data_IF_557215643660
#
_entry.id   IF_557215643660
#
_cell.length_a   1.000
_cell.length_b   1.000
_cell.length_c   1.000
_cell.angle_alpha   90.00
_cell.angle_beta   90.00
_cell.angle_gamma   90.00
#
_symmetry.space_group_name_H-M   'P 1'
#
loop_
_entity.id
_entity.type
_entity.pdbx_description
1 polymer ?
#
# COMPACT_ATOMS: atom_id res chain seq x y z
N UNK A 1 -14.16 -22.42 22.58
CA UNK A 1 -14.10 -21.46 21.18
C UNK A 1 -13.12 -21.94 20.78
N UNK A 2 -12.57 -21.76 19.75
CA UNK A 2 -11.71 -22.00 18.70
C UNK A 2 -10.84 -20.65 18.54
N UNK A 3 -9.26 -20.28 18.68
CA UNK A 3 -8.96 -19.48 18.67
C UNK A 3 -8.75 -18.38 17.56
N UNK A 4 -8.90 -16.92 17.36
CA UNK A 4 -8.54 -16.18 16.13
C UNK A 4 -7.38 -16.60 15.67
N UNK A 5 -6.97 -16.92 14.19
CA UNK A 5 -5.83 -17.21 13.81
C UNK A 5 -4.82 -15.70 14.05
N UNK A 6 -3.81 -16.17 14.25
CA UNK A 6 -2.39 -15.04 14.70
C UNK A 6 -2.50 -14.72 13.11
N UNK A 7 -1.54 -13.13 12.60
CA UNK A 7 -1.33 -12.87 11.48
C UNK A 7 -0.75 -13.74 10.80
N UNK A 8 0.48 -14.41 11.16
CA UNK A 8 1.27 -14.96 10.61
C UNK A 8 0.62 -16.51 10.20
N UNK A 9 0.02 -17.15 10.90
CA UNK A 9 -1.39 -18.30 10.56
C UNK A 9 -1.60 -17.65 9.57
N UNK A 10 -2.44 -16.76 9.39
CA UNK A 10 -3.50 -15.76 8.08
C UNK A 10 -2.21 -15.86 6.88
N UNK A 11 -1.44 -15.21 7.16
CA UNK A 11 -0.24 -15.14 6.37
C UNK A 11 0.58 -16.44 5.63
N UNK A 12 0.22 -17.50 6.20
CA UNK A 12 0.45 -18.64 5.88
C UNK A 12 -0.89 -19.17 5.11
N UNK A 13 -1.79 -19.03 5.42
CA UNK A 13 -2.99 -19.39 4.37
C UNK A 13 -3.15 -18.55 2.98
N UNK A 14 -2.83 -16.98 3.19
CA UNK A 14 -2.59 -16.52 1.96
C UNK A 14 -1.42 -16.94 1.08
N UNK A 15 -0.42 -17.09 1.37
CA UNK A 15 0.98 -17.50 0.62
C UNK A 15 0.70 -18.96 0.42
N UNK A 16 -0.05 -19.76 0.65
CA UNK A 16 -0.52 -21.21 0.47
C UNK A 16 -1.74 -20.90 -0.60
N UNK A 17 -2.85 -20.28 -0.53
CA UNK A 17 -3.40 -20.38 -1.54
C UNK A 17 -3.09 -19.18 -2.84
N UNK A 18 -1.96 -18.32 -2.35
CA UNK A 18 -0.93 -17.89 -4.02
C UNK A 18 -0.55 -18.80 -4.64
N UNK A 19 -0.12 -19.64 -4.20
CA UNK A 19 1.05 -20.78 -4.89
C UNK A 19 -0.05 -21.52 -5.78
N UNK A 20 -1.38 -21.65 -5.54
CA UNK A 20 -2.63 -22.56 -6.03
C UNK A 20 -3.12 -21.98 -7.54
N UNK A 21 -2.74 -20.58 -7.68
CA UNK A 21 -2.85 -19.69 -8.75
C UNK A 21 -2.20 -19.90 -10.04
N UNK A 22 -3.57 -21.38 -10.75
CA UNK A 22 -2.50 -21.60 -12.16
C UNK A 22 -3.32 -20.51 -12.98
N UNK A 23 -2.39 -19.66 -13.83
CA UNK A 23 -3.01 -19.25 -15.06
C UNK A 23 -3.02 -19.92 -16.52
N UNK A 24 -3.92 -21.18 -16.52
CA UNK A 24 -4.31 -21.81 -17.55
C UNK A 24 -5.14 -21.15 -18.71
N UNK A 25 -4.03 -20.69 -19.67
CA UNK A 25 -4.59 -20.77 -21.21
C UNK A 25 -3.46 -19.98 -21.69
N UNK A 26 -3.49 -20.32 -23.50
CA UNK A 26 -2.08 -19.77 -24.02
C UNK A 26 -3.09 -18.34 -24.54
N UNK A 27 -2.10 -17.47 -24.86
CA UNK A 27 -0.90 -17.21 -24.75
C UNK A 27 0.01 -16.98 -23.82
N UNK A 28 1.19 -18.47 -23.72
CA UNK A 28 1.41 -18.24 -21.83
C UNK A 28 2.63 -17.09 -21.68
N UNK A 29 2.80 -15.88 -23.04
CA UNK A 29 3.17 -14.83 -22.94
C UNK A 29 2.49 -13.50 -22.62
N UNK A 30 1.47 -13.80 -22.19
CA UNK A 30 0.56 -12.77 -21.15
C UNK A 30 0.25 -13.24 -19.86
N UNK A 31 0.31 -14.29 -19.56
CA UNK A 31 0.37 -15.07 -17.77
C UNK A 31 1.59 -15.38 -17.46
N UNK A 32 2.43 -15.70 -17.67
CA UNK A 32 4.11 -15.61 -17.33
C UNK A 32 4.38 -14.87 -16.50
N UNK A 33 4.26 -13.71 -16.98
CA UNK A 33 4.18 -12.06 -15.80
C UNK A 33 3.61 -11.57 -14.93
N UNK A 34 2.84 -12.67 -15.08
CA UNK A 34 1.33 -12.31 -13.39
C UNK A 34 2.28 -13.46 -12.90
N UNK A 35 2.15 -14.35 -13.44
CA UNK A 35 3.49 -15.09 -12.41
C UNK A 35 4.16 -14.87 -11.54
N UNK A 36 5.09 -14.57 -12.44
CA UNK A 36 6.77 -13.97 -11.89
C UNK A 36 6.60 -12.80 -11.18
N UNK A 37 5.69 -11.90 -11.55
CA UNK A 37 5.23 -10.82 -9.92
C UNK A 37 4.79 -11.33 -8.91
N UNK A 38 3.67 -11.74 -9.17
CA UNK A 38 2.84 -12.68 -7.87
C UNK A 38 3.68 -13.54 -7.07
N UNK A 39 5.27 -14.23 -7.97
CA UNK A 39 6.39 -15.06 -7.24
C UNK A 39 7.26 -14.33 -6.45
N UNK A 40 7.04 -12.85 -6.61
CA UNK A 40 8.37 -12.05 -5.93
C UNK A 40 8.16 -11.85 -4.27
N UNK A 41 7.41 -12.71 -3.97
CA UNK A 41 6.87 -12.13 -2.08
C UNK A 41 6.47 -11.28 -1.67
N UNK A 42 6.82 -10.94 -1.13
CA UNK A 42 6.46 -9.52 -0.17
C UNK A 42 5.75 -9.72 1.04
N UNK A 43 4.90 -8.52 2.00
CA UNK A 43 4.63 -8.96 3.27
C UNK A 43 3.01 -8.96 2.86
N UNK A 44 2.14 -9.65 1.70
CA UNK A 44 0.85 -9.89 1.65
C UNK A 44 -0.44 -9.26 2.93
N UNK A 45 0.40 -7.97 3.29
CA UNK A 45 -0.92 -7.49 4.56
C UNK A 45 -2.10 -7.08 3.80
N UNK A 46 -2.79 -6.46 2.67
CA UNK A 46 -3.84 -6.48 2.08
C UNK A 46 -4.30 -7.17 2.05
N UNK A 47 -4.26 -8.67 1.46
CA UNK A 47 -4.82 -9.91 1.49
C UNK A 47 -5.06 -10.43 3.10
N UNK A 48 -4.03 -10.33 4.09
CA UNK A 48 -4.05 -10.52 5.22
C UNK A 48 -5.05 -9.87 6.11
N UNK A 49 -5.40 -8.70 5.86
CA UNK A 49 -6.36 -7.90 6.51
C UNK A 49 -7.90 -8.33 6.03
N UNK A 50 -7.97 -8.70 4.71
CA UNK A 50 -9.11 -9.38 4.48
C UNK A 50 -9.72 -10.52 5.41
N UNK A 51 -8.36 -11.30 5.11
CA UNK A 51 -8.66 -12.79 6.22
C UNK A 51 -9.57 -12.50 7.50
N UNK A 52 -8.25 -11.37 8.00
CA UNK A 52 -8.11 -11.24 9.45
C UNK A 52 -9.39 -10.15 10.08
N UNK A 53 -10.21 -9.25 8.98
CA UNK A 53 -11.65 -8.71 9.55
C UNK A 53 -12.92 -9.66 9.29
N UNK A 54 -12.65 -10.91 8.37
CA UNK A 54 -13.55 -11.97 8.31
C UNK A 54 -13.70 -13.03 9.75
N UNK A 55 -12.18 -12.90 9.89
CA UNK A 55 -12.10 -13.65 11.06
C UNK A 55 -12.66 -12.48 12.54
N UNK A 56 -12.55 -11.30 12.88
CA UNK A 56 -13.39 -10.59 13.89
C UNK A 56 -14.71 -11.43 13.81
N UNK A 57 -15.64 -11.88 13.13
CA UNK A 57 -16.80 -12.26 13.20
C UNK A 57 -17.13 -13.89 12.87
N UNK A 58 -16.29 -14.74 12.07
CA UNK A 58 -16.50 -16.10 11.73
C UNK A 58 -15.28 -16.83 11.57
N UNK A 59 -14.91 -17.91 11.83
CA UNK A 59 -14.19 -19.06 12.12
C UNK A 59 -13.54 -19.59 10.67
N UNK A 60 -14.45 -19.71 9.68
CA UNK A 60 -14.28 -20.22 8.65
C UNK A 60 -13.61 -19.41 7.18
N UNK A 61 -12.29 -18.84 7.90
CA UNK A 61 -11.82 -17.51 6.46
C UNK A 61 -11.67 -18.38 5.26
N UNK A 62 -11.64 -19.72 4.88
CA UNK A 62 -12.02 -20.15 3.53
C UNK A 62 -12.75 -19.43 2.59
N UNK A 63 -13.85 -19.09 2.87
CA UNK A 63 -15.48 -18.35 2.35
C UNK A 63 -14.92 -17.01 1.96
N UNK A 64 -13.84 -16.34 2.71
CA UNK A 64 -13.26 -15.16 2.01
C UNK A 64 -11.80 -14.95 1.27
N UNK A 65 -11.19 -16.06 1.28
CA UNK A 65 -10.18 -16.31 0.42
C UNK A 65 -10.42 -15.70 -1.27
N UNK A 66 -11.47 -15.79 -1.76
CA UNK A 66 -11.45 -15.37 -3.59
C UNK A 66 -11.37 -13.65 -3.27
N UNK A 67 -11.53 -13.14 -2.24
CA UNK A 67 -11.42 -11.56 -1.73
C UNK A 67 -10.27 -11.18 -1.47
N UNK A 68 -9.12 -11.78 -0.63
CA UNK A 68 -8.17 -12.09 -0.64
C UNK A 68 -7.09 -12.28 -1.61
N UNK A 69 -7.25 -13.32 -2.55
CA UNK A 69 -6.20 -13.28 -3.45
C UNK A 69 -7.22 -12.81 -5.15
N UNK A 70 -7.68 -11.95 -4.90
CA UNK A 70 -8.66 -10.95 -5.52
C UNK A 70 -7.91 -9.33 -5.56
N UNK A 71 -7.52 -8.90 -4.33
CA UNK A 71 -7.20 -7.55 -4.05
C UNK A 71 -5.54 -8.02 -4.27
N UNK A 72 -4.87 -9.80 -3.56
CA UNK A 72 -3.62 -9.40 -3.79
C UNK A 72 -3.37 -9.26 -5.26
N UNK A 73 -4.12 -10.28 -6.09
CA UNK A 73 -3.95 -9.89 -7.77
C UNK A 73 -4.15 -8.27 -8.04
N UNK A 74 -4.95 -7.57 -7.34
CA UNK A 74 -5.04 -6.26 -8.26
C UNK A 74 -4.09 -5.59 -7.82
N UNK A 75 -3.34 -6.11 -6.14
CA UNK A 75 -2.36 -4.97 -5.98
C UNK A 75 -1.32 -5.48 -6.33
N UNK A 76 -0.66 -6.44 -7.36
CA UNK A 76 0.54 -6.61 -7.80
C UNK A 76 -0.13 -6.36 -9.36
N UNK A 77 -1.34 -5.91 -9.68
CA UNK A 77 -1.63 -5.26 -11.31
C UNK A 77 -0.92 -3.52 -11.06
N UNK A 78 -1.61 -3.14 -9.93
CA UNK A 78 -0.83 -1.49 -9.35
C UNK A 78 0.65 -1.55 -9.42
N UNK A 79 1.40 -2.68 -8.93
CA UNK A 79 2.32 -2.69 -9.09
C UNK A 79 2.97 -2.91 -10.16
N UNK A 80 3.00 -3.63 -11.28
CA UNK A 80 3.64 -3.73 -12.69
C UNK A 80 3.36 -2.66 -13.41
N UNK A 81 2.16 -1.60 -13.49
CA UNK A 81 1.73 -0.74 -13.76
C UNK A 81 2.45 0.52 -13.15
N UNK A 82 2.70 0.68 -12.11
CA UNK A 82 3.53 1.50 -11.50
C UNK A 82 5.11 1.49 -12.20
N UNK A 83 5.70 0.26 -12.18
CA UNK A 83 7.12 0.07 -12.16
C UNK A 83 7.47 0.36 -13.76
N UNK A 84 6.13 0.14 -14.94
CA UNK A 84 6.41 0.79 -15.99
C UNK A 84 6.31 2.62 -16.15
N UNK A 85 5.11 3.29 -15.46
CA UNK A 85 5.13 4.16 -15.36
C UNK A 85 6.30 4.85 -14.64
N UNK A 86 7.19 4.45 -14.01
CA UNK A 86 7.94 5.14 -12.93
C UNK A 86 9.60 4.37 -13.76
N UNK A 87 9.32 4.24 -14.63
CA UNK A 87 10.53 3.29 -15.39
C UNK A 87 11.64 2.58 -14.12
N UNK A 88 10.66 1.85 -13.31
CA UNK A 88 12.10 1.18 -12.52
C UNK A 88 12.28 -0.36 -12.71
N UNK A 89 13.97 0.10 -12.67
CA UNK A 89 14.53 -1.00 -13.04
C UNK A 89 13.99 -2.76 -12.58
N UNK A 90 13.96 -2.37 -11.20
CA UNK A 90 13.97 -3.77 -10.06
C UNK A 90 12.62 -3.44 -8.94
N UNK A 91 12.57 -4.60 -8.91
CA UNK A 91 11.70 -4.63 -7.77
C UNK A 91 11.62 -6.21 -6.80
N UNK A 92 12.08 -5.84 -5.52
CA UNK A 92 12.52 -6.68 -4.46
C UNK A 92 14.01 -8.09 -4.71
N UNK A 93 14.66 -6.86 -5.57
CA UNK A 93 16.14 -7.18 -5.80
C UNK A 93 15.81 -8.44 -7.69
N UNK A 94 14.35 -7.97 -8.12
CA UNK A 94 14.63 -8.81 -9.29
C UNK A 94 14.18 -8.26 -10.67
N UNK A 95 14.70 -7.77 -11.95
CA UNK A 95 13.81 -6.81 -12.69
C UNK A 95 12.54 -7.15 -12.95
N UNK A 96 12.21 -5.57 -12.94
CA UNK A 96 10.50 -5.71 -13.07
C UNK A 96 9.69 -6.20 -14.74
N UNK A 97 8.81 -6.37 -14.60
CA UNK A 97 8.35 -7.17 -15.80
C UNK A 97 8.48 -6.41 -17.37
N UNK A 98 8.37 -4.81 -17.34
CA UNK A 98 9.01 -4.16 -18.51
C UNK A 98 10.24 -4.42 -19.02
N UNK A 99 11.66 -4.54 -17.82
CA UNK A 99 12.35 -5.01 -18.27
C UNK A 99 13.02 -6.09 -18.71
N UNK A 100 12.45 -7.06 -18.06
CA UNK A 100 12.23 -8.86 -18.27
C UNK A 100 11.85 -8.73 -19.71
N UNK A 101 10.12 -8.56 -20.17
CA UNK A 101 9.96 -8.91 -21.22
C UNK A 101 10.03 -7.36 -21.99
N UNK A 102 9.02 -6.44 -22.24
CA UNK A 102 8.77 -5.35 -22.45
C UNK A 102 7.76 -4.51 -22.42
N UNK A 103 7.63 -3.18 -22.48
CA UNK A 103 6.40 -2.36 -22.07
C UNK A 103 5.15 -2.74 -22.68
N UNK A 104 4.97 -3.38 -23.94
CA UNK A 104 3.69 -3.58 -24.59
C UNK A 104 3.11 -4.53 -23.63
N UNK A 105 4.14 -5.97 -23.30
CA UNK A 105 3.90 -7.33 -22.45
C UNK A 105 3.45 -7.01 -21.01
N UNK A 106 4.32 -5.68 -20.40
CA UNK A 106 3.46 -5.06 -18.71
C UNK A 106 2.24 -4.59 -18.98
N UNK A 107 2.15 -3.62 -20.37
CA UNK A 107 0.58 -2.92 -20.74
C UNK A 107 -0.63 -4.47 -20.46
N UNK A 108 -0.30 -5.05 -21.14
CA UNK A 108 -1.38 -6.03 -21.44
C UNK A 108 -1.28 -7.15 -20.75
N UNK A 109 -0.44 -7.79 -19.56
CA UNK A 109 -0.32 -8.43 -18.37
C UNK A 109 -1.06 -7.83 -17.05
N UNK A 110 -0.61 -6.31 -17.33
CA UNK A 110 -1.32 -6.37 -15.70
C UNK A 110 -3.35 -5.65 -16.23
N UNK A 111 -3.36 -5.00 -17.42
CA UNK A 111 -4.87 -5.45 -18.18
C UNK A 111 -5.59 -6.77 -17.80
N UNK A 112 -4.58 -7.60 -18.34
CA UNK A 112 -5.34 -9.45 -17.74
C UNK A 112 -5.09 -9.56 -15.95
N UNK A 113 -4.52 -8.68 -15.21
CA UNK A 113 -4.46 -8.98 -13.76
C UNK A 113 -5.66 -8.32 -13.59
N UNK A 114 -6.25 -7.04 -14.08
CA UNK A 114 -7.69 -6.55 -13.33
C UNK A 114 -8.62 -7.18 -13.59
N UNK A 115 -8.74 -8.29 -14.79
CA UNK A 115 -9.57 -9.01 -15.04
C UNK A 115 -9.84 -10.06 -14.29
N UNK A 116 -8.88 -10.77 -14.21
CA UNK A 116 -8.37 -11.54 -13.34
C UNK A 116 -8.33 -11.42 -11.55
N UNK A 117 -8.08 -10.51 -11.05
CA UNK A 117 -9.04 -9.62 -10.23
C UNK A 117 -10.13 -9.75 -9.54
N UNK A 118 -11.08 -9.40 -10.49
CA UNK A 118 -12.56 -9.32 -10.69
C UNK A 118 -13.16 -10.87 -10.72
N UNK A 119 -12.72 -11.55 -11.58
CA UNK A 119 -12.32 -13.09 -11.74
C UNK A 119 -12.90 -13.95 -10.37
N UNK A 120 -11.79 -13.61 -9.69
CA UNK A 120 -11.50 -13.84 -8.36
C UNK A 120 -12.61 -13.38 -7.38
N UNK A 121 -12.97 -11.90 -6.48
CA UNK A 121 -13.55 -11.67 -6.48
C UNK A 121 -15.20 -12.15 -6.70
N UNK A 122 -15.47 -12.11 -7.48
CA UNK A 122 -17.01 -12.50 -8.04
C UNK A 122 -17.43 -14.08 -7.83
N UNK A 123 -16.56 -15.10 -7.01
CA UNK A 123 -16.39 -16.17 -6.47
C UNK A 123 -17.02 -16.48 -5.52
N UNK A 124 -17.02 -15.06 -4.68
CA UNK A 124 -17.77 -15.63 -3.66
C UNK A 124 -19.15 -15.57 -3.19
N UNK A 125 -20.04 -15.69 -2.41
CA UNK A 125 -21.74 -16.14 -2.29
C UNK A 125 -22.57 -14.50 -2.90
N UNK A 126 -23.57 -14.97 -4.10
CA UNK A 126 -24.31 -13.75 -4.35
C UNK A 126 -24.82 -12.97 -3.64
N UNK A 127 -24.90 -13.07 -2.57
CA UNK A 127 -26.23 -12.29 -1.58
C UNK A 127 -24.77 -11.13 -1.08
N UNK A 128 -23.49 -11.14 -1.04
CA UNK A 128 -22.42 -10.45 -1.07
C UNK A 128 -22.04 -9.65 -1.90
N UNK A 129 -21.94 -9.94 -3.29
CA UNK A 129 -21.47 -9.75 -4.62
C UNK A 129 -21.50 -8.54 -4.91
N UNK A 130 -22.77 -7.93 -4.88
CA UNK A 130 -22.94 -6.37 -5.58
C UNK A 130 -22.22 -5.26 -4.52
N UNK A 131 -22.70 -5.13 -2.94
CA UNK A 131 -21.92 -4.70 -2.31
C UNK A 131 -20.28 -4.95 -2.30
N UNK A 132 -19.72 -5.49 -2.21
CA UNK A 132 -18.20 -6.20 -2.71
C UNK A 132 -18.05 -5.71 -3.97
N UNK A 133 -18.56 -5.92 -5.38
CA UNK A 133 -18.37 -5.25 -6.56
C UNK A 133 -18.34 -3.81 -6.20
N UNK A 134 -18.99 -3.15 -5.89
CA UNK A 134 -19.53 -1.52 -6.00
C UNK A 134 -18.53 -1.03 -4.91
N UNK A 135 -17.96 -1.57 -4.30
CA UNK A 135 -16.62 -1.17 -3.51
C UNK A 135 -15.52 -1.25 -3.84
N UNK A 136 -15.09 -2.30 -4.47
CA UNK A 136 -13.86 -2.67 -4.99
C UNK A 136 -13.90 -2.09 -6.18
N UNK A 137 -14.58 -1.75 -6.95
CA UNK A 137 -14.43 -0.69 -8.23
C UNK A 137 -14.25 0.93 -7.66
N UNK A 138 -15.22 1.28 -6.62
CA UNK A 138 -14.85 2.49 -6.37
C UNK A 138 -13.57 2.30 -5.88
N UNK A 139 -12.65 1.71 -5.36
CA UNK A 139 -11.25 1.75 -4.73
C UNK A 139 -10.59 1.52 -5.43
N UNK A 140 -10.80 0.79 -6.56
CA UNK A 140 -9.77 0.64 -7.99
C UNK A 140 -9.89 1.88 -8.99
N UNK A 141 -10.83 2.61 -9.00
CA UNK A 141 -10.70 4.29 -10.06
C UNK A 141 -10.20 5.38 -8.67
N UNK A 142 -10.52 5.38 -7.48
CA UNK A 142 -9.66 5.70 -6.29
C UNK A 142 -8.41 5.52 -6.68
N UNK A 143 -7.51 4.51 -6.66
CA UNK A 143 -5.95 3.98 -7.13
C UNK A 143 -5.84 4.69 -8.21
N UNK A 144 -6.00 4.58 -9.00
CA UNK A 144 -6.16 5.25 -10.64
C UNK A 144 -5.95 6.78 -10.21
N UNK A 145 -6.97 7.94 -9.82
CA UNK A 145 -7.14 8.94 -9.33
C UNK A 145 -5.56 9.36 -8.43
N UNK A 146 -5.31 8.79 -7.33
CA UNK A 146 -3.83 8.52 -6.74
C UNK A 146 -2.58 8.59 -7.00
N UNK A 147 -2.76 7.39 -8.06
CA UNK A 147 -1.57 7.39 -9.23
C UNK A 147 -1.65 8.74 -9.99
N UNK A 148 -2.53 9.14 -10.91
CA UNK A 148 -2.73 10.37 -11.66
C UNK A 148 -1.77 11.63 -10.64
N UNK A 149 -2.37 11.72 -9.67
CA UNK A 149 -1.85 12.62 -8.61
C UNK A 149 -0.38 12.76 -8.48
N UNK A 150 0.45 11.45 -8.07
CA UNK A 150 1.45 11.26 -7.83
C UNK A 150 2.00 11.46 -9.07
N UNK A 151 1.77 11.97 -10.36
CA UNK A 151 2.57 11.85 -11.66
C UNK A 151 2.08 13.06 -11.98
N UNK A 152 1.38 14.09 -11.49
CA UNK A 152 1.21 15.29 -12.00
C UNK A 152 1.90 15.92 -10.62
N UNK A 153 1.92 15.72 -9.70
CA UNK A 153 2.86 16.30 -8.58
C UNK A 153 4.31 16.32 -8.91
N UNK A 154 4.93 15.23 -9.66
CA UNK A 154 6.24 15.57 -10.51
C UNK A 154 6.60 16.82 -10.85
N UNK A 155 5.66 17.23 -11.94
CA UNK A 155 5.82 18.26 -12.38
C UNK A 155 5.31 19.45 -11.68
N UNK A 156 4.82 19.82 -10.47
CA UNK A 156 4.69 20.80 -9.67
C UNK A 156 5.46 20.99 -8.23
N UNK A 157 5.42 22.35 -8.02
CA UNK A 157 6.16 23.02 -6.62
C UNK A 157 5.19 23.76 -6.06
N UNK A 158 4.04 23.25 -6.45
CA UNK A 158 2.75 23.87 -5.40
C UNK A 158 2.07 23.14 -5.07
N UNK A 159 2.70 22.04 -4.83
CA UNK A 159 2.07 20.99 -3.64
C UNK A 159 1.83 21.11 -2.36
N UNK A 160 0.25 21.46 -2.51
CA UNK A 160 0.61 21.26 -0.33
C UNK A 160 0.35 20.17 0.16
N UNK A 161 0.50 20.12 1.40
CA UNK A 161 0.35 19.07 2.01
C UNK A 161 -1.24 18.18 2.01
N UNK A 162 -2.43 18.67 1.91
CA UNK A 162 -3.70 18.49 2.04
C UNK A 162 -3.86 17.50 0.40
N UNK A 163 -2.70 18.03 -0.70
CA UNK A 163 -3.25 17.70 -1.93
C UNK A 163 -2.49 16.24 -1.38
N UNK A 164 -0.97 16.17 -0.64
CA UNK A 164 -0.33 14.62 -0.67
C UNK A 164 -0.77 13.81 0.07
N UNK A 165 -1.88 14.51 1.30
CA UNK A 165 -1.84 13.47 1.88
C UNK A 165 -3.85 12.66 1.47
N UNK A 166 -4.17 13.32 -0.36
CA UNK A 166 -5.52 12.50 -0.27
C UNK A 166 -4.68 11.75 -1.55
N UNK A 167 -3.92 11.86 -2.07
CA UNK A 167 -2.92 11.43 -2.85
C UNK A 167 -2.72 10.06 -2.54
N UNK A 168 -2.20 10.18 -1.22
CA UNK A 168 -1.54 9.06 -0.33
C UNK A 168 -2.16 8.34 -0.20
N UNK A 169 -4.10 9.08 0.37
CA UNK A 169 -4.76 8.05 0.67
C UNK A 169 -5.40 7.24 -0.52
N UNK A 170 -5.66 8.01 -1.67
CA UNK A 170 -5.96 7.16 -2.77
C UNK A 170 -5.14 6.41 -3.21
N UNK A 171 -3.77 6.30 -3.14
CA UNK A 171 -2.60 5.49 -3.65
C UNK A 171 -2.36 4.47 -2.94
N UNK A 172 -2.68 4.32 -1.47
CA UNK A 172 -2.43 3.19 -0.92
C UNK A 172 -3.18 3.21 0.58
N UNK A 173 -3.61 3.85 0.87
CA UNK A 173 -5.20 3.71 2.09
C UNK A 173 -5.76 3.20 2.04
N UNK A 174 -7.16 3.68 0.76
CA UNK A 174 -8.27 3.07 0.36
C UNK A 174 -7.99 1.16 0.02
N UNK A 175 -7.02 1.12 -0.36
CA UNK A 175 -6.99 -0.62 -0.65
C UNK A 175 -6.77 -1.52 0.41
N UNK A 176 -5.96 -1.12 1.71
CA UNK A 176 -6.14 -1.73 2.75
C UNK A 176 -7.60 -1.47 3.92
N UNK A 177 -8.42 -0.06 3.31
CA UNK A 177 -9.46 0.06 3.69
C UNK A 177 -10.06 -0.95 3.17
N UNK A 178 -10.58 -1.27 1.93
CA UNK A 178 -11.42 -1.77 1.08
C UNK A 178 -10.93 -3.49 1.83
N UNK A 179 -10.26 -3.95 1.86
CA UNK A 179 -9.83 -4.84 2.06
C UNK A 179 -10.43 -5.48 3.87
N UNK A 180 -10.28 -4.51 4.75
CA UNK A 180 -10.64 -4.94 5.71
C UNK A 180 -12.26 -4.96 5.99
N UNK A 181 -13.13 -3.86 5.07
CA UNK A 181 -14.10 -3.55 4.88
C UNK A 181 -15.11 -4.98 3.99
N UNK A 182 -14.65 -5.34 2.88
CA UNK A 182 -15.16 -6.56 2.05
C UNK A 182 -15.35 -7.79 3.28
N UNK A 183 -13.92 -8.18 3.77
CA UNK A 183 -13.94 -9.00 4.78
C UNK A 183 -15.29 -9.02 5.76
N UNK A 184 -15.33 -7.81 6.17
CA UNK A 184 -16.66 -7.82 7.35
C UNK A 184 -17.63 -7.78 6.74
N UNK A 185 -17.99 -7.28 5.36
CA UNK A 185 -18.86 -7.10 4.96
C UNK A 185 -19.71 -8.97 4.35
N UNK A 186 -18.59 -9.80 3.82
CA UNK A 186 -18.76 -11.32 3.56
C UNK A 186 -18.71 -12.25 5.20
N UNK A 187 -18.26 -11.69 6.07
CA UNK A 187 -18.48 -11.91 7.51
C UNK A 187 -19.42 -11.50 7.88
N UNK A 188 -20.60 -10.69 7.33
CA UNK A 188 -22.47 -10.00 8.01
C UNK A 188 -22.07 -9.60 8.84
N UNK A 189 -20.66 -8.76 8.87
CA UNK A 189 -20.87 -7.38 10.34
C UNK A 189 -21.88 -6.66 9.88
N UNK A 190 -22.31 -5.74 11.07
CA UNK A 190 -23.07 -4.62 10.94
C UNK A 190 -22.46 -3.43 9.77
N UNK A 191 -23.00 -2.81 9.24
CA UNK A 191 -22.82 -1.86 8.39
C UNK A 191 -21.91 -0.54 9.00
N UNK A 192 -22.28 -0.31 10.25
CA UNK A 192 -21.33 0.45 11.30
C UNK A 192 -19.90 -0.03 11.77
N UNK A 193 -20.00 -1.03 11.84
CA UNK A 193 -18.32 -2.19 11.86
C UNK A 193 -17.74 -2.22 10.60
N UNK A 194 -18.54 -2.35 9.38
CA UNK A 194 -18.18 -2.29 8.27
C UNK A 194 -16.91 -0.89 7.95
N UNK A 195 -17.75 0.27 8.39
CA UNK A 195 -17.41 1.44 7.95
C UNK A 195 -16.31 1.82 8.91
N UNK A 196 -16.24 1.44 10.21
CA UNK A 196 -15.08 1.72 11.33
C UNK A 196 -14.30 0.95 11.08
N UNK A 197 -13.99 -0.54 10.28
CA UNK A 197 -13.09 -1.09 9.90
C UNK A 197 -12.28 -0.38 8.50
N UNK A 198 -13.16 0.69 7.69
CA UNK A 198 -12.81 0.96 6.87
C UNK A 198 -11.89 1.81 7.10
N UNK A 199 -12.32 2.45 7.77
CA UNK A 199 -11.93 4.17 8.72
C UNK A 199 -10.53 3.76 9.26
N UNK A 200 -10.45 2.54 10.07
CA UNK A 200 -9.61 2.02 10.40
C UNK A 200 -8.26 2.01 9.47
N UNK A 201 -8.71 0.95 8.64
CA UNK A 201 -7.46 0.84 7.55
C UNK A 201 -7.52 2.07 6.45
N UNK A 202 -7.96 3.44 6.48
CA UNK A 202 -7.65 4.08 5.97
C UNK A 202 -6.50 5.02 6.60
N UNK A 203 -6.92 4.97 8.52
CA UNK A 203 -5.72 5.71 9.16
C UNK A 203 -4.30 4.70 9.26
N UNK A 204 -4.41 3.55 8.98
CA UNK A 204 -3.05 2.34 8.88
C UNK A 204 -2.46 2.68 7.85
N UNK A 205 -3.17 3.13 6.55
CA UNK A 205 -2.83 3.21 5.04
C UNK A 205 -1.86 4.63 5.37
N UNK A 206 -2.34 5.37 5.63
CA UNK A 206 -2.35 6.79 5.63
C UNK A 206 -0.60 6.64 6.61
N UNK A 207 -0.73 6.47 7.99
CA UNK A 207 0.41 6.12 8.61
C UNK A 207 1.62 5.01 8.06
N UNK A 208 0.90 3.70 7.08
CA UNK A 208 2.20 3.08 6.64
C UNK A 208 3.08 4.04 5.97
N UNK A 209 2.03 4.65 4.84
CA UNK A 209 3.05 5.74 3.94
C UNK A 209 3.99 6.83 4.22
N UNK A 210 3.19 7.30 5.16
CA UNK A 210 4.17 8.42 5.60
C UNK A 210 5.48 7.67 6.36
N UNK A 211 5.22 6.44 7.20
CA UNK A 211 6.50 5.70 7.70
C UNK A 211 6.79 5.15 6.18
N UNK A 212 6.50 4.80 5.51
CA UNK A 212 6.99 4.47 4.21
C UNK A 212 8.30 5.21 3.46
N UNK A 213 7.47 6.83 3.40
CA UNK A 213 8.67 8.18 3.13
C UNK A 213 10.07 8.13 4.28
N UNK A 214 9.16 7.89 5.48
CA UNK A 214 10.30 8.42 6.31
C UNK A 214 11.55 7.57 6.54
N UNK A 215 10.88 6.21 5.87
CA UNK A 215 12.18 5.17 5.94
C UNK A 215 12.74 5.26 4.63
N UNK A 216 12.64 5.87 3.61
CA UNK A 216 13.50 6.20 2.75
C UNK A 216 14.25 6.90 2.29
N UNK A 217 13.97 8.11 3.98
CA UNK A 217 15.47 8.90 3.58
C UNK A 217 16.17 8.33 5.35
N UNK A 218 15.68 7.79 6.29
CA UNK A 218 16.06 7.79 7.71
C UNK A 218 16.16 5.98 8.01
N UNK A 219 15.91 5.05 7.47
CA UNK A 219 15.92 4.01 7.32
C UNK A 219 17.53 3.47 6.98
N UNK A 220 17.76 1.47 7.81
CA UNK A 220 19.10 1.27 7.36
C UNK A 220 18.54 0.08 6.15
N UNK A 221 19.66 0.76 5.18
CA UNK A 221 20.21 0.01 3.84
C UNK A 221 19.92 -1.60 4.02
N UNK A 222 20.32 -1.93 5.46
CA UNK A 222 20.54 -3.38 5.70
C UNK A 222 19.14 -3.74 5.47
N UNK A 223 18.34 -3.09 6.36
CA UNK A 223 16.84 -3.86 6.29
C UNK A 223 15.76 -3.45 5.78
N UNK A 224 15.51 -2.05 5.21
CA UNK A 224 14.84 -2.11 4.73
C UNK A 224 14.65 -2.21 2.94
N UNK A 225 16.18 -2.95 2.27
CA UNK A 225 15.87 -3.81 1.17
C UNK A 225 15.18 -2.60 -0.17
N UNK A 226 15.71 -1.51 0.01
CA UNK A 226 15.45 -0.19 -0.76
C UNK A 226 16.87 0.23 -0.90
N UNK A 227 17.13 0.99 -1.94
CA UNK A 227 18.27 1.94 -1.45
C UNK A 227 17.40 3.58 -1.49
N UNK A 228 18.47 3.97 -0.10
CA UNK A 228 17.82 5.01 0.50
C UNK A 228 17.82 6.21 -0.29
N UNK A 229 17.20 6.90 -0.19
CA UNK A 229 16.80 8.67 -0.79
C UNK A 229 16.21 8.15 -2.28
N UNK A 230 15.94 7.44 -2.43
CA UNK A 230 15.16 7.29 -3.74
C UNK A 230 14.40 8.33 -4.28
N UNK A 231 12.68 8.48 -2.88
CA UNK A 231 12.51 10.04 -3.23
C UNK A 231 12.96 11.43 -2.94
N UNK A 232 14.76 11.81 -2.26
CA UNK A 232 15.20 12.43 -2.88
C UNK A 232 15.77 12.70 -4.49
N UNK A 233 16.26 11.97 -4.78
CA UNK A 233 16.72 11.59 -6.13
C UNK A 233 15.36 12.26 -7.22
N UNK A 234 14.72 11.45 -7.04
CA UNK A 234 13.45 11.59 -8.25
C UNK A 234 12.75 12.97 -7.83
N UNK A 235 13.25 13.58 -6.63
CA UNK A 235 12.49 15.37 -6.12
C UNK A 235 10.61 15.12 -6.28
N UNK A 236 10.68 13.44 -4.70
CA UNK A 236 8.66 13.53 -5.20
C UNK A 236 8.47 14.23 -3.84
N UNK A 237 6.86 14.72 -4.64
CA UNK A 237 6.73 16.09 -3.37
C UNK A 237 6.09 15.16 -1.63
N UNK A 238 6.95 14.48 -0.86
CA UNK A 238 6.79 13.69 -0.12
C UNK A 238 6.38 15.14 1.02
N UNK A 239 6.07 14.03 2.15
CA UNK A 239 5.68 15.58 3.82
C UNK A 239 6.66 15.95 3.68
N UNK A 240 8.18 15.42 3.54
CA UNK A 240 9.29 15.74 3.91
C UNK A 240 9.57 16.74 3.43
N UNK A 241 9.16 16.82 1.67
CA UNK A 241 9.95 17.42 0.72
C UNK A 241 9.07 18.93 0.77
N UNK A 242 7.93 18.75 0.62
CA UNK A 242 6.39 19.72 0.96
C UNK A 242 6.86 20.42 2.18
N UNK A 243 7.33 20.14 3.15
CA UNK A 243 7.57 21.12 4.55
C UNK A 243 8.67 22.24 4.49
N UNK A 244 9.78 21.26 3.88
CA UNK A 244 11.00 21.93 3.46
C UNK A 244 10.66 23.11 2.42
N UNK A 245 9.88 22.96 1.61
CA UNK A 245 9.88 24.11 0.05
C UNK A 245 9.09 24.92 1.41
N UNK A 246 8.22 24.73 2.03
CA UNK A 246 7.77 25.67 2.89
C UNK A 246 8.38 26.46 3.81
N UNK A 247 9.57 26.64 3.88
CA UNK A 247 10.58 26.79 4.52
C UNK A 247 11.42 28.36 4.11
N UNK A 248 11.27 29.26 4.04
CA UNK A 248 12.19 30.30 3.77
C UNK A 248 13.90 29.99 3.90
N UNK A 249 13.67 29.84 5.02
CA UNK A 249 15.05 29.56 5.60
C UNK A 249 15.52 28.12 4.67
N UNK A 250 15.20 27.41 4.33
CA UNK A 250 15.83 26.02 3.46
C UNK A 250 15.87 25.80 2.21
N UNK A 251 14.17 26.49 1.62
CA UNK A 251 14.12 26.70 0.39
C UNK A 251 14.85 26.95 -0.96
N UNK A 252 15.65 28.01 -1.09
CA UNK A 252 16.69 28.40 -1.68
C UNK A 252 17.68 27.06 -2.10
N UNK A 253 18.02 26.40 -0.48
CA UNK A 253 18.90 25.62 -0.87
C UNK A 253 18.36 24.18 -1.32
N UNK A 254 16.87 24.08 -0.74
CA UNK A 254 16.60 22.94 -1.38
C UNK A 254 16.28 23.31 -3.19
N UNK A 255 15.68 24.12 -3.48
CA UNK A 255 15.44 24.60 -5.04
C UNK A 255 16.62 24.03 -6.09
N UNK A 256 17.87 24.93 -5.14
CA UNK A 256 19.42 24.83 -5.66
C UNK A 256 19.55 22.63 -5.75
N UNK A 257 19.48 22.01 -4.92
CA UNK A 257 19.38 20.19 -5.56
C UNK A 257 18.67 20.19 -6.50
N UNK A 258 17.26 20.78 -6.16
CA UNK A 258 16.14 20.07 -7.43
C UNK A 258 16.44 20.52 -8.67
N UNK A 259 17.16 21.36 -8.95
CA UNK A 259 17.71 22.07 -10.32
C UNK A 259 19.13 22.05 -10.71
N UNK A 260 19.56 21.03 -9.91
CA UNK A 260 20.99 20.81 -10.29
C UNK A 260 20.77 19.53 -11.33
N UNK A 261 21.77 19.65 -12.19
CA UNK A 261 21.51 18.37 -13.79
C UNK A 261 22.58 17.43 -13.15
N UNK A 262 24.13 17.91 -12.95
CA UNK A 262 24.77 17.24 -12.87
C UNK A 262 25.11 16.85 -10.98
N UNK A 263 25.13 16.04 -10.57
CA UNK A 263 25.23 15.71 -8.90
C UNK A 263 25.71 14.09 -8.91
N UNK A 264 26.63 14.02 -7.76
CA UNK A 264 26.68 12.46 -7.15
C UNK A 264 25.46 12.34 -5.95
N UNK A 265 24.59 11.22 -5.85
CA UNK A 265 23.59 10.27 -5.77
C UNK A 265 23.71 10.86 -4.18
N UNK A 266 24.74 10.29 -3.61
CA UNK A 266 25.21 10.16 -2.31
C UNK A 266 25.66 11.67 -1.72
N UNK A 267 25.88 12.56 -1.96
CA UNK A 267 25.71 13.86 -2.10
C UNK A 267 24.49 14.74 -1.99
N UNK A 268 23.90 14.59 -3.01
CA UNK A 268 22.49 15.34 -2.76
C UNK A 268 21.54 14.71 -1.95
N UNK A 269 21.60 13.40 -1.48
CA UNK A 269 20.76 12.51 -0.53
C UNK A 269 21.69 13.29 0.73
N UNK A 270 22.59 13.37 1.34
CA UNK A 270 23.28 13.85 2.36
C UNK A 270 22.53 15.49 2.36
N UNK A 271 22.92 16.42 1.77
CA UNK A 271 22.66 17.68 1.36
C UNK A 271 20.93 18.00 1.97
N UNK A 272 19.92 17.17 1.22
CA UNK A 272 19.07 16.99 1.16
C UNK A 272 18.09 16.74 2.83
N UNK A 273 18.91 15.79 2.99
CA UNK A 273 18.42 15.35 4.44
C UNK A 273 18.95 15.79 5.55
N UNK A 274 20.00 16.29 5.93
CA UNK A 274 20.61 17.27 6.26
C UNK A 274 19.16 19.12 6.37
N UNK A 275 18.60 19.29 4.89
CA UNK A 275 17.56 20.23 5.04
C UNK A 275 16.45 19.80 6.00
N UNK A 276 15.86 18.27 6.12
CA UNK A 276 15.17 17.39 6.52
C UNK A 276 15.43 17.62 7.92
N UNK A 277 16.90 17.40 8.67
CA UNK A 277 17.11 17.28 9.88
C UNK A 277 17.27 19.11 10.67
N UNK A 278 17.43 19.92 9.87
CA UNK A 278 17.68 21.37 10.09
C UNK A 278 15.45 21.92 10.58
N UNK A 279 15.41 21.36 9.87
CA UNK A 279 13.97 21.66 10.04
C UNK A 279 12.84 20.75 11.31
N UNK A 280 13.96 19.84 12.29
CA UNK A 280 13.47 18.94 12.52
C UNK A 280 12.29 18.01 12.15
N UNK A 281 11.54 17.79 10.62
CA UNK A 281 10.65 16.73 9.70
C UNK A 281 11.01 15.08 10.32
N UNK A 282 11.96 14.77 10.47
CA UNK A 282 11.68 13.57 11.31
C UNK A 282 10.61 13.52 12.26
N UNK A 283 11.08 14.22 13.45
CA UNK A 283 9.60 14.30 14.39
C UNK A 283 8.58 14.90 14.15
N UNK A 284 8.42 15.53 13.15
CA UNK A 284 7.55 16.05 12.75
C UNK A 284 6.75 15.16 11.71
N UNK A 285 6.91 13.97 11.29
CA UNK A 285 6.38 13.19 10.37
C UNK A 285 6.17 11.95 11.31
N UNK A 286 7.21 11.76 12.30
CA UNK A 286 6.42 10.63 13.64
C UNK A 286 5.41 11.17 14.30
N UNK A 287 5.27 12.54 14.63
CA UNK A 287 3.94 12.92 15.64
C UNK A 287 2.71 13.08 14.52
N UNK A 288 2.80 12.73 13.52
CA UNK A 288 1.72 12.86 11.98
C UNK A 288 1.59 11.33 11.84
N UNK A 289 2.33 10.76 12.18
CA UNK A 289 2.65 9.05 12.28
C UNK A 289 1.56 8.84 13.31
N UNK A 290 2.10 9.13 14.55
CA UNK A 290 1.22 8.98 15.86
C UNK A 290 0.12 9.15 16.04
N UNK A 291 -0.52 10.24 15.39
CA UNK A 291 -1.78 10.75 15.22
C UNK A 291 -3.05 10.11 14.68
N UNK A 292 -2.08 9.37 13.21
CA UNK A 292 -2.67 8.45 12.58
C UNK A 292 -2.89 7.07 13.32
N UNK A 293 -2.06 6.69 14.08
CA UNK A 293 -2.11 5.73 14.84
C UNK A 293 -3.53 5.55 15.79
N UNK A 294 -3.51 6.94 16.46
CA UNK A 294 -4.67 7.18 17.61
C UNK A 294 -6.12 7.39 16.99
N UNK A 295 -6.17 7.75 15.84
CA UNK A 295 -6.93 7.61 15.14
C UNK A 295 -7.72 6.36 14.14
N UNK A 296 -6.91 4.88 14.03
CA UNK A 296 -6.74 3.70 14.13
C UNK A 296 -7.47 3.21 14.99
N UNK A 297 -6.89 2.95 16.54
CA UNK A 297 -7.16 2.58 17.18
C UNK A 297 -8.23 2.69 17.44
N UNK A 298 -8.98 4.46 17.50
CA UNK A 298 -10.48 5.39 17.80
C UNK A 298 -11.23 4.08 17.17
N UNK A 299 -11.13 3.71 15.59
CA UNK A 299 -11.83 3.45 15.16
C UNK A 299 -11.98 1.66 15.21
N UNK A 300 -10.88 1.49 15.62
CA UNK A 300 -10.95 -0.16 15.89
C UNK A 300 -12.05 -0.49 17.41
N UNK A 301 -11.21 0.89 18.44
CA UNK A 301 -12.32 0.29 19.67
C UNK A 301 -13.93 0.69 19.39
N UNK A 302 -14.53 1.53 18.21
CA UNK A 302 -16.10 1.64 17.95
C UNK A 302 -16.50 0.54 17.26
N UNK A 303 -15.63 -0.70 16.77
CA UNK A 303 -16.18 -1.98 16.29
C UNK A 303 -17.01 -2.78 17.24
N UNK A 304 -17.51 -3.60 17.16
CA UNK A 304 -19.05 -3.84 18.27
C UNK A 304 -18.24 -5.08 18.05
N UNK A 305 -17.50 -5.71 18.84
CA UNK A 305 -17.17 -6.98 19.17
C UNK A 305 -16.37 -7.19 20.24
N UNK A 306 -16.11 -8.45 20.98
CA UNK A 306 -14.94 -8.33 22.36
C UNK A 306 -13.19 -8.34 21.61
N UNK A 307 -12.85 -6.77 22.67
CA UNK A 307 -12.03 -6.44 22.66
C UNK A 307 -10.66 -7.88 22.21
N UNK A 308 -10.59 -8.98 22.79
CA UNK A 308 -9.50 -10.17 22.63
C UNK A 308 -9.66 -10.28 21.01
N UNK A 309 -10.96 -10.45 20.24
CA UNK A 309 -10.78 -10.91 18.82
C UNK A 309 -9.92 -9.80 18.18
N UNK A 310 -10.04 -8.27 18.08
CA UNK A 310 -9.32 -6.92 17.69
C UNK A 310 -7.53 -7.13 17.97
N UNK A 311 -6.97 -7.75 18.93
CA UNK A 311 -5.50 -8.08 18.96
C UNK A 311 -4.77 -7.79 18.53
N UNK A 312 -5.03 -8.74 17.35
CA UNK A 312 -4.52 -8.81 15.76
C UNK A 312 -3.82 -7.69 14.90
N UNK A 313 -5.01 -7.19 15.08
CA UNK A 313 -5.59 -5.63 14.02
C UNK A 313 -4.63 -4.75 14.86
N UNK A 314 -4.66 -4.40 15.94
CA UNK A 314 -4.09 -3.89 17.10
C UNK A 314 -2.37 -3.74 16.77
N UNK A 315 -1.97 -5.09 17.07
CA UNK A 315 -0.29 -5.41 16.71
C UNK A 315 0.02 -5.39 15.39
N UNK A 316 -0.98 -5.78 14.71
CA UNK A 316 -0.55 -5.22 12.83
C UNK A 316 -0.34 -3.57 12.61
N UNK A 317 -1.46 -3.10 13.24
CA UNK A 317 -1.55 -1.55 13.09
C UNK A 317 0.06 -0.63 13.44
N UNK A 318 0.41 -1.46 15.00
CA UNK A 318 1.52 -0.79 15.33
C UNK A 318 2.72 -1.24 14.75
N UNK A 319 2.88 -2.50 14.25
CA UNK A 319 3.98 -3.32 13.66
C UNK A 319 4.22 -2.44 12.06
N UNK A 320 3.16 -1.67 11.51
CA UNK A 320 3.30 -1.59 10.18
C UNK A 320 3.77 0.34 10.28
N UNK A 321 3.72 0.70 11.88
CA UNK A 321 3.92 2.43 11.96
C UNK A 321 4.76 2.52 13.16
N UNK A 322 5.78 1.70 13.78
CA UNK A 322 6.52 1.98 15.02
C UNK A 322 8.31 1.30 14.53
N UNK A 323 7.86 1.40 13.05
CA UNK A 323 9.25 0.66 12.71
C UNK A 323 10.45 1.56 12.64
N UNK A 324 10.49 1.69 14.13
CA UNK A 324 11.83 2.75 14.76
C UNK A 324 12.31 1.22 15.79
N UNK A 325 13.09 0.70 15.71
CA UNK A 325 14.02 0.24 16.79
C UNK A 325 15.34 -1.15 16.72
#
# INVERSE_FOLDING_TARGET
>A
MASLYTFDEILSIVNTEIKKIEYGSAPKSLFEPISYILSLGGKRVRPALALMSYNLYKEDVERVIPIALGIEIFHNFTLLHDDLMDRADMRRGNPTVHIKWNDNTAVLSGDAMLIEAYKEIAKIDSQYLKPVLDLFSTTATEICCGQQYDMEFEQRMDVTIAEYLEMIRLKTAVLLACSLKEGAIVAGASAEDAENLYNYGIHVGLGFQLMDDLLDVYGDSSNFGKKIGGDILCNKKTFLFINALLSEEVKDALIRWVNKENYDAAEKIKAVTAIYNKLNLKQKSEDLINDYYKQAVTCLDKVSIDASRKKELYKLAESLMTRIS
#
